data_IF_239160741915
#
_entry.id   IF_239160741915
#
_cell.length_a   1.000
_cell.length_b   1.000
_cell.length_c   1.000
_cell.angle_alpha   90.00
_cell.angle_beta   90.00
_cell.angle_gamma   90.00
#
_symmetry.space_group_name_H-M   'P 1'
#
loop_
_entity.id
_entity.type
_entity.pdbx_description
1 polymer ?
#
# COMPACT_ATOMS: atom_id res chain seq x y z
N UNK A 1 -34.03 10.68 -30.63
CA UNK A 1 -33.24 10.81 -28.95
C UNK A 1 -32.52 9.17 -28.90
N UNK A 2 -30.67 9.25 -29.04
CA UNK A 2 -30.19 8.03 -28.33
C UNK A 2 -29.62 8.70 -27.10
N UNK A 3 -29.64 7.87 -26.18
CA UNK A 3 -29.16 7.62 -24.97
C UNK A 3 -28.24 7.66 -24.99
N UNK A 4 -26.71 8.29 -24.81
CA UNK A 4 -25.49 7.68 -24.70
C UNK A 4 -25.38 7.10 -23.11
N UNK A 5 -25.51 5.39 -23.17
CA UNK A 5 -25.04 5.35 -22.07
C UNK A 5 -23.40 5.50 -22.05
N UNK A 6 -23.12 5.72 -20.74
CA UNK A 6 -21.69 6.17 -20.45
C UNK A 6 -20.97 4.86 -19.99
N UNK A 7 -20.47 3.95 -20.00
CA UNK A 7 -19.95 3.29 -19.65
C UNK A 7 -19.09 3.96 -19.00
N UNK A 8 -19.07 3.48 -17.63
CA UNK A 8 -18.21 4.11 -16.16
C UNK A 8 -17.23 2.92 -16.50
N UNK A 9 -15.83 3.84 -16.95
CA UNK A 9 -14.86 2.75 -16.77
C UNK A 9 -14.91 2.36 -15.30
N UNK A 10 -14.07 1.50 -14.83
CA UNK A 10 -14.27 1.04 -13.78
C UNK A 10 -13.20 1.60 -12.78
N UNK A 11 -13.12 2.21 -12.24
CA UNK A 11 -12.28 3.26 -11.25
C UNK A 11 -11.58 2.52 -10.56
N UNK A 12 -10.01 2.28 -10.81
CA UNK A 12 -9.16 1.66 -9.87
C UNK A 12 -9.74 1.88 -8.37
N UNK A 13 -9.40 0.94 -7.66
CA UNK A 13 -9.07 1.20 -6.47
C UNK A 13 -7.72 1.94 -5.70
N UNK A 14 -8.24 2.91 -4.91
CA UNK A 14 -6.60 3.83 -4.37
C UNK A 14 -6.26 2.90 -2.97
N UNK A 15 -6.59 2.06 -2.62
CA UNK A 15 -6.22 1.05 -1.35
C UNK A 15 -6.53 -0.45 -1.97
N UNK A 16 -6.35 -1.34 -1.38
CA UNK A 16 -6.49 -2.62 -1.61
C UNK A 16 -5.76 -3.29 -0.28
N UNK A 17 -7.13 -4.47 0.19
CA UNK A 17 -6.94 -5.23 1.61
C UNK A 17 -6.40 -6.54 1.08
N UNK A 18 -5.17 -7.24 1.37
CA UNK A 18 -4.80 -8.30 0.70
C UNK A 18 -5.60 -9.86 0.96
N UNK A 19 -6.36 -9.36 1.91
CA UNK A 19 -7.38 -10.70 1.88
C UNK A 19 -9.05 -10.68 0.77
N UNK A 20 -8.75 -9.68 0.05
CA UNK A 20 -9.60 -9.20 -0.83
C UNK A 20 -8.77 -9.98 -2.37
N UNK A 21 -7.67 -10.10 -2.14
CA UNK A 21 -6.75 -11.43 -3.30
C UNK A 21 -7.01 -12.26 -3.56
N UNK A 22 -7.14 -13.51 -4.78
CA UNK A 22 -6.36 -14.51 -4.31
C UNK A 22 -5.10 -14.67 -3.99
N UNK A 23 -4.56 -15.96 -2.61
CA UNK A 23 -3.87 -16.00 -2.21
C UNK A 23 -2.38 -15.69 -2.77
N UNK A 24 -1.91 -16.57 -3.64
CA UNK A 24 -1.03 -16.23 -4.36
C UNK A 24 -0.64 -14.82 -4.99
N UNK A 25 -1.36 -13.98 -5.44
CA UNK A 25 -1.02 -12.61 -5.70
C UNK A 25 -1.14 -11.54 -4.39
N UNK A 26 -1.88 -12.22 -3.12
CA UNK A 26 -0.97 -11.49 -2.08
C UNK A 26 0.51 -12.01 -1.68
N UNK A 27 0.38 -13.14 -1.59
CA UNK A 27 1.71 -13.79 -1.24
C UNK A 27 3.03 -12.98 -2.19
N UNK A 28 2.59 -12.94 -3.93
CA UNK A 28 3.65 -12.16 -4.52
C UNK A 28 3.61 -10.64 -4.42
N UNK A 29 2.34 -10.46 -4.13
CA UNK A 29 2.71 -8.86 -3.78
C UNK A 29 3.73 -8.71 -2.26
N UNK A 30 3.32 -9.38 -1.60
CA UNK A 30 4.16 -8.71 -0.18
C UNK A 30 5.67 -9.36 -0.34
N UNK A 31 5.90 -10.47 -1.33
CA UNK A 31 7.61 -10.26 -1.58
C UNK A 31 7.84 -9.64 -2.07
N UNK A 32 7.42 -9.00 -3.56
CA UNK A 32 7.52 -7.69 -4.22
C UNK A 32 7.70 -6.39 -3.42
N UNK A 33 6.98 -6.09 -1.86
CA UNK A 33 7.12 -5.04 -1.01
C UNK A 33 8.16 -5.02 -0.28
N UNK A 34 8.29 -6.47 0.18
CA UNK A 34 9.53 -6.61 1.14
C UNK A 34 10.89 -6.30 0.28
N UNK A 35 11.18 -7.02 -1.36
CA UNK A 35 12.43 -6.79 -2.08
C UNK A 35 12.32 -5.22 -2.48
N UNK A 36 11.43 -4.65 -2.13
CA UNK A 36 11.35 -2.95 -3.02
C UNK A 36 11.88 -2.73 -1.62
N UNK A 37 11.55 -2.57 -0.59
CA UNK A 37 12.29 -2.24 0.97
C UNK A 37 13.32 -2.67 0.91
N UNK A 38 13.84 -4.20 1.10
CA UNK A 38 15.80 -4.48 1.07
C UNK A 38 16.36 -3.63 -0.16
N UNK A 39 15.72 -3.04 -1.37
CA UNK A 39 16.43 -2.49 -2.45
C UNK A 39 16.37 -0.60 -1.74
N UNK A 40 15.57 -0.50 -1.27
CA UNK A 40 15.38 0.83 -0.67
C UNK A 40 16.54 1.30 0.46
N UNK A 41 17.01 0.15 1.29
CA UNK A 41 17.83 0.32 2.52
C UNK A 41 19.18 -0.01 1.56
N UNK A 42 19.37 -0.65 0.70
CA UNK A 42 20.40 -0.54 -0.02
C UNK A 42 20.89 0.76 -1.08
N UNK A 43 19.72 1.70 -0.76
CA UNK A 43 19.97 2.90 -1.96
C UNK A 43 19.89 2.87 -3.14
N UNK A 44 18.92 1.42 -3.67
CA UNK A 44 19.43 1.11 -5.11
C UNK A 44 17.59 1.58 -5.15
N UNK A 45 17.35 2.76 -5.42
CA UNK A 45 16.28 3.40 -5.31
C UNK A 45 15.79 2.94 -6.47
N UNK A 46 16.37 2.62 -7.99
CA UNK A 46 15.96 2.29 -9.16
C UNK A 46 14.86 0.73 -9.10
N UNK A 47 15.65 0.06 -8.59
CA UNK A 47 15.27 -1.23 -8.20
C UNK A 47 13.86 -1.45 -7.26
N UNK A 48 14.10 -0.59 -6.79
CA UNK A 48 12.91 -0.35 -5.76
C UNK A 48 11.62 0.20 -6.20
N UNK A 49 11.52 1.07 -7.09
CA UNK A 49 10.79 2.01 -7.92
C UNK A 49 10.19 1.26 -9.10
N UNK A 50 10.87 0.14 -10.08
CA UNK A 50 10.40 -0.87 -10.25
C UNK A 50 9.39 -2.01 -9.58
N UNK A 51 10.26 -2.21 -8.36
CA UNK A 51 9.30 -3.61 -7.76
C UNK A 51 8.12 -3.02 -7.68
N UNK A 52 7.91 -1.33 -6.59
CA UNK A 52 6.48 -0.96 -6.65
C UNK A 52 5.68 -0.93 -7.98
N UNK A 53 6.16 -0.33 -8.99
CA UNK A 53 5.51 -0.63 -10.48
C UNK A 53 4.51 -1.93 -10.73
N UNK A 54 5.68 -2.92 -10.56
CA UNK A 54 5.02 -4.31 -10.71
C UNK A 54 4.01 -4.85 -9.94
N UNK A 55 4.42 -4.42 -8.15
CA UNK A 55 3.01 -4.28 -7.32
C UNK A 55 1.64 -3.99 -7.80
N UNK A 56 1.94 -2.46 -8.27
CA UNK A 56 0.57 -1.55 -8.38
C UNK A 56 -0.12 -2.70 -9.71
N UNK A 57 0.90 -3.03 -10.91
CA UNK A 57 0.21 -3.83 -11.68
C UNK A 57 -0.66 -5.39 -11.40
N UNK A 58 -0.13 -5.82 -10.89
CA UNK A 58 -0.53 -7.12 -10.01
C UNK A 58 -1.49 -7.00 -9.68
N UNK A 59 -1.84 -6.01 -8.60
CA UNK A 59 -3.10 -6.01 -7.85
C UNK A 59 -4.10 -4.71 -8.30
N UNK A 60 -3.83 -4.44 -9.71
CA UNK A 60 -5.06 -3.04 -10.54
C UNK A 60 -5.30 -2.08 -9.44
N UNK A 61 -4.10 -2.03 -8.55
CA UNK A 61 -4.40 -0.54 -7.73
C UNK A 61 -4.37 0.61 -9.00
N UNK A 62 -4.86 1.60 -8.86
CA UNK A 62 -4.70 3.27 -9.15
C UNK A 62 -2.97 3.18 -8.97
N UNK A 63 -2.40 3.84 -9.96
CA UNK A 63 -1.23 3.87 -10.00
C UNK A 63 -1.19 5.71 -8.64
N UNK A 64 -0.12 5.19 -7.51
CA UNK A 64 0.20 6.00 -6.30
C UNK A 64 0.71 7.55 -7.10
N UNK A 65 -0.01 8.58 -6.20
CA UNK A 65 1.03 9.67 -6.65
C UNK A 65 2.39 9.60 -6.15
N UNK A 66 3.25 9.39 -5.52
CA UNK A 66 4.59 8.53 -4.76
C UNK A 66 4.99 7.77 -6.17
N UNK A 67 4.69 7.13 -6.63
CA UNK A 67 5.13 5.82 -7.34
C UNK A 67 5.42 5.04 -6.07
N UNK A 68 5.17 5.23 -4.76
CA UNK A 68 5.57 4.00 -4.14
C UNK A 68 4.16 3.91 -3.22
N UNK A 69 4.23 2.28 -2.83
CA UNK A 69 3.04 1.51 -1.81
C UNK A 69 3.64 1.31 -0.64
N UNK A 70 2.88 1.58 0.35
CA UNK A 70 3.27 1.64 1.54
C UNK A 70 2.64 -0.01 2.12
N UNK A 71 2.47 -0.97 3.07
CA UNK A 71 1.66 -1.70 3.79
C UNK A 71 1.23 -1.32 5.43
N UNK A 72 -0.32 -1.06 5.69
CA UNK A 72 -0.33 -0.90 7.34
C UNK A 72 0.26 -2.34 7.89
N UNK A 73 0.73 -1.89 9.18
CA UNK A 73 1.15 -2.63 10.02
C UNK A 73 0.63 -2.19 11.60
N UNK A 74 -0.69 -1.41 11.25
CA UNK A 74 -1.76 -1.45 12.32
C UNK A 74 -1.69 -3.05 13.37
N UNK A 75 -1.37 -2.84 14.73
CA UNK A 75 -1.30 -4.05 15.56
C UNK A 75 -2.99 -4.34 16.43
N UNK A 76 -3.37 -2.90 16.06
CA UNK A 76 -4.87 -3.12 16.74
C UNK A 76 -5.86 -3.91 15.53
N UNK A 77 -5.55 -3.72 14.46
CA UNK A 77 -6.75 -4.10 13.20
C UNK A 77 -5.99 -5.36 12.72
N UNK A 78 -4.91 -5.20 12.71
CA UNK A 78 -4.22 -5.98 11.04
C UNK A 78 -5.18 -6.08 10.17
N UNK A 79 -5.03 -5.17 9.63
CA UNK A 79 -5.60 -4.63 8.12
C UNK A 79 -4.86 -5.12 7.07
N UNK A 80 -3.86 -4.77 7.62
CA UNK A 80 -2.68 -5.13 5.96
C UNK A 80 -2.77 -4.36 4.77
N UNK A 81 -3.59 -3.27 4.76
CA UNK A 81 -3.56 -2.03 3.59
C UNK A 81 -3.10 -1.60 3.01
N UNK A 82 -2.66 -2.08 1.44
CA UNK A 82 -1.77 -1.82 0.49
C UNK A 82 -2.47 -0.61 -0.05
N UNK A 83 -1.25 0.63 0.01
CA UNK A 83 -1.64 2.28 -0.30
C UNK A 83 -1.03 2.94 -0.85
N UNK A 84 -1.26 4.04 -1.33
CA UNK A 84 0.01 5.03 -1.59
C UNK A 84 0.68 5.77 -0.46
N UNK A 85 2.06 5.05 -0.56
CA UNK A 85 3.08 5.71 0.63
C UNK A 85 2.88 6.78 1.24
N UNK A 86 2.57 8.08 0.28
CA UNK A 86 2.15 9.42 0.82
C UNK A 86 0.89 9.75 1.66
N UNK A 87 0.42 8.89 1.70
CA UNK A 87 -0.87 8.59 2.53
C UNK A 87 -0.61 8.11 4.16
N UNK A 88 0.90 7.30 3.99
CA UNK A 88 1.33 6.63 5.24
C UNK A 88 1.69 7.94 6.41
N UNK A 89 0.25 7.36 7.89
CA UNK A 89 0.98 7.94 8.92
C UNK A 89 1.99 6.95 9.74
N UNK A 90 3.35 7.35 9.67
CA UNK A 90 4.31 6.23 10.57
C UNK A 90 4.52 6.83 11.98
N UNK A 91 4.92 6.10 12.87
CA UNK A 91 5.10 6.65 14.22
C UNK A 91 6.06 5.67 14.74
N UNK A 92 7.20 6.23 15.78
CA UNK A 92 7.77 5.14 16.64
C UNK A 92 7.48 5.06 18.11
N UNK A 93 7.37 3.28 17.43
CA UNK A 93 7.52 2.49 19.51
C UNK A 93 8.77 1.93 19.71
N UNK A 94 9.41 3.05 20.59
CA UNK A 94 11.17 2.86 20.89
C UNK A 94 11.91 2.84 19.66
N UNK A 95 12.48 1.60 18.73
CA UNK A 95 13.12 1.56 17.83
C UNK A 95 12.48 0.85 16.59
N UNK A 96 10.89 0.72 16.73
CA UNK A 96 10.19 0.48 15.35
C UNK A 96 9.54 1.06 15.34
N UNK A 97 9.58 1.28 13.52
CA UNK A 97 8.88 2.03 13.16
C UNK A 97 7.71 1.08 12.64
N UNK A 98 6.41 2.09 12.53
CA UNK A 98 4.60 1.40 12.18
C UNK A 98 4.36 2.51 11.63
N UNK A 99 3.73 1.70 10.28
CA UNK A 99 3.06 2.50 9.26
C UNK A 99 1.17 2.45 9.50
N UNK A 100 0.78 3.15 9.39
CA UNK A 100 -0.55 3.21 9.27
C UNK A 100 -1.58 3.53 8.42
N UNK A 101 -2.32 2.92 7.62
CA UNK A 101 -2.90 3.75 6.56
C UNK A 101 -3.91 4.90 7.36
N UNK A 102 -4.67 5.31 6.30
CA UNK A 102 -5.54 6.69 6.72
C UNK A 102 -6.49 6.03 7.61
N UNK A 103 -7.42 5.06 7.34
CA UNK A 103 -8.62 4.54 8.62
C UNK A 103 -7.74 4.29 10.05
N UNK A 104 -6.80 3.24 9.49
CA UNK A 104 -6.21 2.94 10.71
C UNK A 104 -5.46 4.06 11.63
N UNK A 105 -4.94 5.23 11.31
CA UNK A 105 -4.71 6.15 12.08
C UNK A 105 -5.54 7.18 12.18
N UNK A 106 -6.78 7.20 12.06
CA UNK A 106 -7.88 7.80 12.08
C UNK A 106 -8.89 6.97 13.53
N UNK A 107 -8.68 5.75 13.26
CA UNK A 107 -9.91 4.87 13.92
C UNK A 107 -8.35 4.06 15.46
N UNK A 108 -7.55 4.09 15.02
CA UNK A 108 -6.71 3.08 16.28
C UNK A 108 -4.98 3.98 16.18
N UNK A 109 -5.71 5.45 16.20
CA UNK A 109 -4.30 6.11 16.41
C UNK A 109 -3.32 6.03 17.33
N UNK A 110 -2.33 5.41 16.83
CA UNK A 110 -1.00 5.30 17.47
C UNK A 110 -0.30 6.66 17.90
N UNK A 111 -0.28 6.87 19.03
CA UNK A 111 0.46 8.34 19.89
C UNK A 111 1.40 7.27 20.00
N UNK A 112 3.17 7.08 19.15
CA UNK A 112 4.16 6.81 19.57
C UNK A 112 4.54 7.88 21.18
N UNK A 113 4.99 6.36 21.85
CA UNK A 113 5.68 6.83 23.04
C UNK A 113 6.87 7.75 22.85
N UNK A 114 6.91 9.15 23.74
CA UNK A 114 7.88 9.96 23.63
C UNK A 114 9.79 9.54 23.44
#
# INVERSE_FOLDING_TARGET
MAIAVMTHAPTQPREIHPHHLAATVADQVNELLDQADWHADRLELSASALLHRQAIQLIGIRPPASGELARCTCQNCYCGAIFDAAKARTYMDGTVEFTQCETCADEHRLTGDE
#
